data_IF_464808126824
#
_entry.id   IF_464808126824
#
_cell.length_a   1.000
_cell.length_b   1.000
_cell.length_c   1.000
_cell.angle_alpha   90.00
_cell.angle_beta   90.00
_cell.angle_gamma   90.00
#
_symmetry.space_group_name_H-M   'P 1'
#
loop_
_entity.id
_entity.type
_entity.pdbx_description
1 polymer ?
#
# COMPACT_ATOMS: atom_id res chain seq x y z
N UNK A 1 9.18 26.70 -22.15
CA UNK A 1 10.85 25.56 -21.78
C UNK A 1 11.10 25.67 -23.03
N UNK A 2 12.65 25.67 -23.58
CA UNK A 2 13.20 25.65 -24.94
C UNK A 2 13.12 24.42 -25.53
N UNK A 3 12.81 24.11 -26.54
CA UNK A 3 12.62 22.26 -27.67
C UNK A 3 13.91 22.28 -27.63
N UNK A 4 14.98 22.74 -27.25
CA UNK A 4 16.20 22.22 -27.59
C UNK A 4 16.85 21.54 -26.18
N UNK A 5 16.00 21.73 -24.55
CA UNK A 5 16.78 21.18 -23.53
C UNK A 5 16.06 20.25 -22.94
N UNK A 6 14.97 19.71 -23.84
CA UNK A 6 14.40 18.24 -23.53
C UNK A 6 14.92 17.07 -24.36
N UNK A 7 15.91 17.53 -25.04
CA UNK A 7 16.55 16.52 -25.90
C UNK A 7 17.88 16.00 -25.00
N UNK A 8 18.22 16.32 -23.69
CA UNK A 8 18.87 16.61 -22.59
C UNK A 8 18.39 15.43 -21.77
N UNK A 9 17.24 15.27 -21.70
CA UNK A 9 16.44 14.00 -20.90
C UNK A 9 16.75 12.65 -21.12
N UNK A 10 17.63 12.02 -20.68
CA UNK A 10 17.90 10.81 -20.80
C UNK A 10 17.08 9.76 -20.57
N UNK A 11 16.63 10.19 -18.88
CA UNK A 11 16.17 9.76 -18.23
C UNK A 11 15.39 9.70 -16.92
N UNK A 12 14.31 9.36 -16.64
CA UNK A 12 13.54 9.61 -15.59
C UNK A 12 14.04 8.86 -13.97
N UNK A 13 14.13 9.47 -13.13
CA UNK A 13 14.51 8.77 -11.64
C UNK A 13 13.14 8.82 -10.69
N UNK A 14 12.97 7.22 -10.51
CA UNK A 14 11.51 7.15 -9.84
C UNK A 14 11.95 6.80 -8.38
N UNK A 15 10.98 6.79 -7.40
CA UNK A 15 10.86 6.39 -6.31
C UNK A 15 9.60 5.99 -5.57
N UNK A 16 9.40 5.06 -5.08
CA UNK A 16 8.48 4.26 -4.62
C UNK A 16 8.36 4.40 -2.91
N UNK A 17 7.93 4.87 -2.32
CA UNK A 17 7.34 4.99 -0.60
C UNK A 17 6.18 4.05 -0.70
N UNK A 18 5.98 3.26 0.55
CA UNK A 18 5.18 3.06 1.31
C UNK A 18 5.71 2.77 2.54
N UNK A 19 4.20 3.16 3.60
CA UNK A 19 4.36 2.96 4.68
C UNK A 19 5.53 4.01 5.49
N UNK A 20 5.66 5.00 5.05
CA UNK A 20 7.02 5.81 5.18
C UNK A 20 8.27 5.74 4.86
N UNK A 21 8.32 4.46 3.87
CA UNK A 21 10.17 4.35 3.51
C UNK A 21 10.01 4.21 2.46
N UNK A 22 11.34 4.35 1.70
CA UNK A 22 11.62 3.88 0.46
C UNK A 22 11.29 2.57 0.10
N UNK A 23 10.55 2.13 -0.43
CA UNK A 23 10.19 0.46 -0.73
C UNK A 23 11.28 0.26 -2.02
N UNK A 24 11.60 1.22 -3.47
CA UNK A 24 11.88 1.26 -4.25
C UNK A 24 12.36 1.94 -5.16
N UNK A 25 13.43 2.15 -5.45
CA UNK A 25 13.98 3.27 -6.66
C UNK A 25 14.71 2.68 -7.87
N UNK A 26 14.21 3.38 -8.60
CA UNK A 26 14.66 3.08 -10.55
C UNK A 26 14.87 4.36 -11.30
N UNK A 27 15.31 4.05 -12.35
CA UNK A 27 15.30 4.64 -13.91
C UNK A 27 14.12 4.32 -14.77
N UNK A 28 13.84 4.98 -15.61
CA UNK A 28 12.87 5.05 -16.76
C UNK A 28 13.64 5.26 -17.90
N UNK A 29 14.74 4.55 -18.77
CA UNK A 29 14.94 5.25 -19.91
C UNK A 29 14.00 6.40 -21.07
N UNK A 30 14.56 7.45 -21.24
CA UNK A 30 13.25 8.17 -22.47
C UNK A 30 14.32 8.25 -23.54
N UNK A 31 13.99 7.92 -24.91
CA UNK A 31 14.72 8.15 -26.18
C UNK A 31 14.33 9.36 -26.56
N UNK A 32 15.66 10.30 -27.11
CA UNK A 32 15.53 11.54 -27.86
C UNK A 32 14.19 11.67 -28.80
N UNK A 33 13.47 12.54 -28.22
CA UNK A 33 12.28 13.00 -29.43
C UNK A 33 11.06 12.37 -28.38
N UNK A 34 10.80 11.58 -27.41
CA UNK A 34 9.53 10.97 -27.21
C UNK A 34 9.38 11.84 -26.25
N UNK A 35 8.16 12.08 -26.23
CA UNK A 35 7.23 13.24 -25.58
C UNK A 35 6.38 12.51 -24.46
N UNK A 36 5.92 11.29 -24.70
CA UNK A 36 5.36 9.92 -23.80
C UNK A 36 6.60 8.94 -23.70
N UNK A 37 7.06 8.33 -22.56
CA UNK A 37 7.09 7.50 -21.85
C UNK A 37 5.89 6.46 -21.08
N UNK A 38 6.12 5.16 -21.01
CA UNK A 38 5.10 4.52 -20.00
C UNK A 38 6.17 3.48 -19.69
N UNK A 39 6.13 3.14 -18.71
CA UNK A 39 6.59 2.33 -17.07
C UNK A 39 5.09 1.33 -17.04
N UNK A 40 5.80 -0.09 -17.03
CA UNK A 40 4.79 -1.00 -15.83
C UNK A 40 5.24 -1.35 -14.99
N UNK A 41 4.39 -0.95 -13.51
CA UNK A 41 4.85 -1.54 -12.13
C UNK A 41 4.48 -2.62 -11.76
N UNK A 42 4.48 -3.28 -11.79
CA UNK A 42 3.96 -4.93 -11.14
C UNK A 42 3.38 -4.03 -9.74
N UNK A 43 2.26 -4.19 -9.12
CA UNK A 43 1.62 -4.48 -8.00
C UNK A 43 1.65 -5.56 -6.94
N UNK A 44 1.91 -5.49 -5.64
CA UNK A 44 2.41 -6.89 -5.10
C UNK A 44 1.82 -6.15 -3.02
N UNK A 45 1.72 -7.47 -2.78
CA UNK A 45 0.97 -7.07 -1.07
C UNK A 45 1.85 -5.72 -0.23
N UNK A 46 2.82 -5.89 -1.05
CA UNK A 46 3.69 -4.58 0.01
C UNK A 46 3.56 -3.28 -0.54
N UNK A 47 2.26 -3.15 -1.54
CA UNK A 47 1.76 -1.67 -1.89
C UNK A 47 0.96 -1.75 -0.91
N UNK A 48 0.23 -2.32 -0.23
CA UNK A 48 -0.88 -2.23 0.56
C UNK A 48 -0.59 -1.37 1.86
N UNK A 49 -0.88 -0.32 2.91
CA UNK A 49 -3.14 0.07 2.14
C UNK A 49 -2.44 0.98 0.72
N UNK A 50 -1.49 1.70 0.75
CA UNK A 50 -1.25 2.66 -0.39
C UNK A 50 0.59 3.29 -0.54
N UNK A 51 0.67 3.67 -1.61
CA UNK A 51 2.00 4.20 -1.86
C UNK A 51 1.99 5.30 -2.84
N UNK A 52 3.39 6.41 -2.62
CA UNK A 52 3.65 7.46 -3.55
C UNK A 52 4.69 6.98 -4.39
N UNK A 53 4.44 7.52 -6.03
CA UNK A 53 4.80 7.38 -7.01
C UNK A 53 5.80 9.02 -6.78
N UNK A 54 6.91 9.19 -6.55
CA UNK A 54 7.70 10.25 -6.78
C UNK A 54 8.75 10.17 -8.16
N UNK A 55 8.50 10.89 -9.03
CA UNK A 55 9.50 11.15 -10.13
C UNK A 55 10.49 12.66 -10.51
N UNK A 56 11.28 12.53 -11.08
CA UNK A 56 11.86 13.48 -11.27
C UNK A 56 13.16 13.54 -12.80
N UNK A 57 13.15 14.45 -13.10
CA UNK A 57 14.52 14.33 -14.00
C UNK A 57 14.91 15.85 -14.07
N UNK A 58 16.92 15.92 -14.40
CA UNK A 58 17.53 16.68 -14.62
C UNK A 58 17.89 17.76 -15.92
N UNK A 59 17.74 19.08 -15.91
CA UNK A 59 17.90 19.20 -17.31
C UNK A 59 19.62 20.39 -17.21
N UNK A 60 20.27 20.46 -17.68
CA UNK A 60 21.56 21.13 -18.16
C UNK A 60 22.26 21.41 -16.25
N UNK A 61 22.40 19.90 -15.50
CA UNK A 61 22.39 19.42 -14.52
C UNK A 61 22.63 20.26 -13.43
N UNK A 62 21.41 21.12 -13.53
CA UNK A 62 20.99 22.57 -12.81
C UNK A 62 19.61 22.66 -12.03
N UNK A 63 18.63 21.82 -13.33
CA UNK A 63 17.21 22.34 -12.66
C UNK A 63 16.91 21.02 -12.96
N UNK A 64 15.77 20.67 -11.82
CA UNK A 64 15.39 19.51 -11.44
C UNK A 64 13.64 19.92 -11.68
N UNK A 65 13.10 18.78 -12.31
CA UNK A 65 11.37 19.07 -12.34
C UNK A 65 11.24 18.26 -11.91
N UNK A 66 10.23 18.03 -10.88
CA UNK A 66 10.07 16.80 -10.40
C UNK A 66 8.36 16.67 -10.02
N UNK A 67 7.61 15.45 -10.17
CA UNK A 67 6.00 15.47 -9.64
C UNK A 67 5.80 14.10 -9.24
N UNK A 68 4.78 14.17 -8.52
CA UNK A 68 4.46 12.93 -7.55
C UNK A 68 2.95 12.23 -7.35
N UNK A 69 2.77 11.54 -7.05
CA UNK A 69 1.48 10.94 -7.85
C UNK A 69 1.06 9.81 -6.35
N UNK A 70 0.16 9.86 -5.47
CA UNK A 70 -0.21 9.06 -4.79
C UNK A 70 -1.73 8.31 -4.69
N UNK A 71 -1.11 6.84 -5.08
CA UNK A 71 -2.19 5.83 -5.40
C UNK A 71 -2.27 4.88 -4.30
N UNK A 72 -3.61 4.45 -4.35
CA UNK A 72 -4.27 3.80 -3.23
C UNK A 72 -4.63 2.23 -3.87
N UNK A 73 -4.19 1.59 -2.82
CA UNK A 73 -4.44 -0.08 -3.15
C UNK A 73 -5.57 -0.47 -1.66
N UNK A 74 -6.87 -1.43 -2.50
CA UNK A 74 -7.08 -2.35 -2.17
C UNK A 74 -7.12 -2.99 -0.40
N UNK A 75 -7.47 -2.39 0.45
CA UNK A 75 -7.29 -2.79 1.75
C UNK A 75 -7.65 -4.62 1.72
N UNK A 76 -6.31 -5.02 2.03
CA UNK A 76 -6.71 -7.02 2.23
C UNK A 76 -5.43 -7.25 3.05
N UNK A 77 -5.74 -8.25 3.89
CA UNK A 77 -4.28 -8.78 4.63
C UNK A 77 -3.30 -8.99 3.33
N UNK A 78 -2.12 -8.67 3.54
CA UNK A 78 -1.00 -9.34 2.20
C UNK A 78 -0.63 -10.48 2.23
N UNK A 79 -1.19 -11.00 3.59
CA UNK A 79 -1.51 -12.89 2.91
C UNK A 79 -3.00 -12.92 3.55
N UNK A 80 -3.13 -14.69 3.88
CA UNK A 80 -4.33 -15.33 3.87
C UNK A 80 -4.66 -15.97 5.58
N UNK A 81 -5.84 -15.75 5.78
CA UNK A 81 -6.55 -16.37 6.99
C UNK A 81 -7.22 -16.37 7.04
N UNK A 82 -8.18 -17.66 6.76
CA UNK A 82 -9.55 -18.03 7.06
C UNK A 82 -9.87 -19.34 8.05
N UNK A 83 -10.57 -18.88 8.54
CA UNK A 83 -11.54 -19.79 9.68
C UNK A 83 -12.89 -20.33 9.42
N UNK A 84 -13.05 -21.81 9.40
CA UNK A 84 -14.36 -21.86 8.68
C UNK A 84 -14.55 -23.52 9.17
N UNK A 85 -15.73 -23.96 9.40
CA UNK A 85 -15.84 -25.10 10.00
C UNK A 85 -15.00 -26.26 9.26
N UNK A 86 -14.84 -27.36 9.46
CA UNK A 86 -14.58 -28.64 9.01
C UNK A 86 -14.74 -29.23 7.69
N UNK A 87 -15.80 -29.73 8.08
CA UNK A 87 -17.01 -30.38 7.36
C UNK A 87 -18.66 -29.39 7.06
N UNK A 88 -19.25 -29.65 6.51
CA UNK A 88 -20.54 -29.25 6.34
C UNK A 88 -21.42 -29.18 7.57
N UNK A 89 -21.08 -30.07 8.47
CA UNK A 89 -21.62 -30.50 9.62
C UNK A 89 -21.23 -29.70 10.52
N UNK A 90 -20.02 -29.11 10.56
CA UNK A 90 -19.72 -28.00 11.29
C UNK A 90 -20.03 -26.31 11.19
N UNK A 91 -20.50 -26.32 10.30
CA UNK A 91 -21.27 -25.19 9.88
C UNK A 91 -22.98 -25.05 10.03
N UNK A 92 -23.78 -26.03 11.45
CA UNK A 92 -25.11 -26.33 11.23
C UNK A 92 -25.25 -25.87 12.66
N UNK A 93 -26.43 -25.49 13.57
CA UNK A 93 -26.51 -25.28 15.00
C UNK A 93 -26.32 -26.39 15.81
N UNK A 94 -25.63 -26.35 17.11
CA UNK A 94 -25.18 -27.11 17.61
C UNK A 94 -25.73 -27.30 18.79
N UNK A 95 -25.67 -28.43 19.40
CA UNK A 95 -26.09 -28.97 20.95
C UNK A 95 -25.03 -28.04 22.11
N UNK A 96 -25.36 -27.19 22.86
CA UNK A 96 -24.50 -27.48 24.12
C UNK A 96 -23.59 -28.32 24.61
N UNK A 97 -22.12 -27.98 24.39
CA UNK A 97 -21.36 -29.49 24.90
C UNK A 97 -20.95 -30.44 23.36
N UNK A 98 -21.75 -29.93 22.20
CA UNK A 98 -21.11 -30.70 21.21
C UNK A 98 -19.30 -30.76 20.42
N UNK A 99 -19.26 -31.62 20.31
CA UNK A 99 -17.50 -31.66 19.47
C UNK A 99 -17.34 -30.58 18.25
N UNK A 100 -17.08 -30.01 17.87
CA UNK A 100 -16.85 -29.03 16.94
C UNK A 100 -14.89 -29.08 16.57
N UNK A 101 -15.28 -29.13 15.12
CA UNK A 101 -13.96 -29.07 14.53
C UNK A 101 -14.11 -28.08 13.72
N UNK A 102 -12.66 -27.08 13.44
CA UNK A 102 -12.89 -25.74 12.96
C UNK A 102 -11.32 -25.93 11.84
N UNK A 103 -11.00 -25.71 10.74
CA UNK A 103 -10.26 -25.62 10.11
C UNK A 103 -9.67 -23.93 9.83
N UNK A 104 -8.26 -24.04 9.97
CA UNK A 104 -7.36 -23.09 9.92
C UNK A 104 -6.41 -23.09 8.29
N UNK A 105 -7.14 -22.04 7.28
CA UNK A 105 -6.40 -21.92 6.30
C UNK A 105 -5.83 -20.68 6.32
N UNK A 106 -4.07 -20.63 5.83
CA UNK A 106 -3.78 -19.05 6.30
C UNK A 106 -1.67 -19.57 5.38
N UNK A 107 -0.75 -18.38 5.52
CA UNK A 107 0.10 -18.58 5.02
C UNK A 107 1.02 -19.43 5.86
N UNK A 108 1.85 -20.25 5.20
CA UNK A 108 2.81 -21.42 5.64
C UNK A 108 3.49 -20.53 7.02
N UNK A 109 3.65 -21.45 8.22
CA UNK A 109 4.32 -20.64 9.61
C UNK A 109 3.84 -19.52 10.31
N UNK A 110 2.48 -19.71 9.71
CA UNK A 110 1.67 -18.47 10.48
C UNK A 110 1.24 -18.58 11.90
N UNK A 111 2.14 -17.27 12.71
CA UNK A 111 1.46 -17.62 14.25
C UNK A 111 -0.16 -17.40 14.48
N UNK A 112 -1.33 -18.07 14.67
CA UNK A 112 -2.62 -17.59 14.89
C UNK A 112 -3.31 -17.48 16.56
N UNK A 113 -3.24 -16.93 16.56
CA UNK A 113 -4.02 -16.50 18.16
C UNK A 113 -5.86 -16.65 17.95
N UNK A 114 -6.06 -17.32 18.42
CA UNK A 114 -7.63 -17.81 18.68
C UNK A 114 -8.10 -17.31 19.84
N UNK A 115 -9.50 -16.85 19.28
CA UNK A 115 -10.81 -16.55 21.10
C UNK A 115 -12.06 -16.57 20.67
N UNK A 116 -12.68 -17.26 21.49
CA UNK A 116 -13.97 -17.81 21.47
C UNK A 116 -15.28 -16.62 22.10
N UNK A 117 -15.82 -15.96 21.77
CA UNK A 117 -16.69 -14.86 22.47
C UNK A 117 -18.30 -14.90 22.32
N UNK A 118 -18.85 -14.47 23.45
CA UNK A 118 -20.46 -14.80 23.18
C UNK A 118 -20.86 -13.70 22.98
N UNK A 119 -21.52 -13.45 21.74
CA UNK A 119 -22.23 -12.56 20.87
C UNK A 119 -22.93 -11.53 21.52
N UNK A 120 -23.23 -11.83 22.92
CA UNK A 120 -23.64 -10.80 24.05
C UNK A 120 -22.86 -9.75 24.21
N UNK A 121 -21.44 -9.90 24.40
CA UNK A 121 -20.56 -8.78 24.28
C UNK A 121 -20.47 -7.85 23.89
N UNK A 122 -21.04 -8.16 22.00
CA UNK A 122 -20.65 -7.49 21.31
C UNK A 122 -22.05 -6.56 21.28
N UNK A 123 -23.40 -7.18 21.63
CA UNK A 123 -24.58 -6.46 21.71
C UNK A 123 -24.00 -4.99 22.36
N UNK A 124 -23.26 -5.15 23.94
CA UNK A 124 -23.13 -4.12 24.50
C UNK A 124 -21.77 -3.23 24.30
N UNK A 125 -20.77 -3.80 23.27
CA UNK A 125 -19.66 -2.59 23.09
C UNK A 125 -19.40 -3.57 22.30
N UNK A 126 -19.24 -3.05 20.98
CA UNK A 126 -18.42 -3.11 19.95
C UNK A 126 -17.18 -2.22 19.25
N UNK A 127 -16.44 -1.24 20.17
CA UNK A 127 -16.07 0.05 19.75
C UNK A 127 -14.60 0.00 20.01
N UNK A 128 -14.16 -1.34 20.48
CA UNK A 128 -12.75 -1.68 20.98
C UNK A 128 -12.11 -3.20 19.87
N UNK A 129 -12.99 -3.60 19.41
CA UNK A 129 -12.40 -4.56 18.11
C UNK A 129 -11.35 -4.14 17.84
N UNK A 130 -10.70 -5.14 17.26
CA UNK A 130 -9.97 -5.21 16.39
C UNK A 130 -10.16 -5.58 14.90
N UNK A 131 -9.92 -4.89 14.43
CA UNK A 131 -10.49 -5.26 12.70
C UNK A 131 -8.51 -5.01 11.19
N UNK A 132 -8.84 -5.44 10.36
CA UNK A 132 -7.97 -5.06 9.55
C UNK A 132 -7.65 -3.55 8.75
N UNK A 133 -9.33 -3.07 8.91
CA UNK A 133 -9.68 -1.28 8.19
C UNK A 133 -8.71 -0.87 9.71
N UNK A 134 -8.80 -0.94 10.73
CA UNK A 134 -8.11 -0.25 12.00
C UNK A 134 -6.44 -0.31 12.12
N UNK A 135 -6.36 -1.48 11.30
CA UNK A 135 -4.81 -1.44 10.98
C UNK A 135 -4.39 -0.57 10.11
N UNK A 136 -4.81 -1.01 8.93
CA UNK A 136 -4.50 0.43 7.88
C UNK A 136 -4.81 1.70 8.54
N UNK A 137 -5.91 2.29 8.80
CA UNK A 137 -6.16 3.17 9.21
C UNK A 137 -4.84 3.40 10.25
N UNK A 138 -4.63 3.19 10.70
CA UNK A 138 -3.75 3.84 11.51
C UNK A 138 -2.13 3.69 10.66
N UNK A 139 -1.37 2.89 10.30
CA UNK A 139 -0.57 2.98 8.98
C UNK A 139 -0.60 3.90 8.50
N UNK A 140 -1.80 4.13 7.91
CA UNK A 140 -1.96 5.79 6.49
C UNK A 140 -2.24 7.06 7.43
N UNK A 141 -2.33 7.05 8.90
CA UNK A 141 -2.03 8.00 9.90
C UNK A 141 -0.72 7.97 10.47
N UNK A 142 0.02 7.30 9.86
CA UNK A 142 1.65 7.68 10.51
C UNK A 142 2.13 7.51 9.41
N UNK A 143 1.69 7.81 7.77
CA UNK A 143 2.40 8.50 6.69
C UNK A 143 3.02 9.49 6.97
N UNK A 144 4.42 9.73 6.45
CA UNK A 144 5.16 11.15 6.49
C UNK A 144 4.87 11.81 5.45
N UNK A 145 4.17 11.45 4.40
CA UNK A 145 3.93 12.66 3.02
C UNK A 145 2.28 13.18 3.27
N UNK A 146 2.11 14.57 3.03
CA UNK A 146 0.82 15.27 3.79
C UNK A 146 0.43 15.54 2.90
N UNK A 147 0.68 14.98 1.26
CA UNK A 147 -0.48 15.30 0.06
C UNK A 147 -0.80 14.51 -0.86
N UNK A 148 -1.47 14.73 -1.81
CA UNK A 148 -2.11 13.31 -2.56
C UNK A 148 -1.22 13.45 -3.43
N UNK A 149 -0.17 14.80 -3.65
CA UNK A 149 0.99 14.81 -4.60
C UNK A 149 1.21 15.86 -5.24
N UNK A 150 1.93 16.19 -6.59
CA UNK A 150 2.57 17.50 -7.10
C UNK A 150 3.15 18.28 -6.02
N UNK A 151 3.33 19.26 -5.82
CA UNK A 151 4.07 20.31 -5.19
C UNK A 151 4.15 21.87 -5.86
N UNK A 152 4.16 22.96 -4.85
CA UNK A 152 4.29 24.18 -5.16
C UNK A 152 5.90 24.66 -6.31
N UNK A 153 6.57 23.30 -6.00
CA UNK A 153 7.95 23.91 -6.41
C UNK A 153 8.65 22.00 -6.33
N UNK A 154 9.57 22.12 -7.20
CA UNK A 154 10.60 21.13 -6.78
C UNK A 154 11.01 20.70 -5.73
N UNK A 155 10.86 21.36 -4.99
CA UNK A 155 11.65 20.81 -3.35
C UNK A 155 9.86 20.79 -2.44
N UNK A 156 8.80 21.25 -3.12
CA UNK A 156 7.40 20.72 -2.30
C UNK A 156 7.34 19.58 -2.68
N UNK A 157 7.60 18.94 -4.19
CA UNK A 157 7.27 17.49 -4.82
C UNK A 157 7.85 16.74 -3.84
N UNK A 158 9.07 16.91 -3.32
CA UNK A 158 9.72 15.92 -2.44
C UNK A 158 9.14 16.00 -1.06
N UNK A 159 9.21 17.01 -0.34
CA UNK A 159 8.76 17.73 1.06
C UNK A 159 6.97 17.01 1.60
N UNK A 160 6.32 17.36 0.36
CA UNK A 160 4.63 17.04 0.47
C UNK A 160 4.65 15.46 0.63
N UNK A 161 5.60 14.78 0.29
CA UNK A 161 5.92 13.31 -0.69
C UNK A 161 6.58 12.41 0.83
N UNK A 162 7.18 13.38 1.56
CA UNK A 162 7.94 12.84 2.75
C UNK A 162 9.35 12.68 2.80
N UNK A 163 10.13 13.01 1.61
CA UNK A 163 10.83 13.22 1.25
C UNK A 163 11.91 14.12 1.88
#
# INVERSE_FOLDING_TARGET
GNAQSLNEIQYFTYIILTKGKIFKVGRQARIAGQNLVTMTLRITPEFIPSFRFVAYYQVGNKEIVADSVWVDVKDTCMGTLIVKGASTRDNRIHEPGEAMKIKLEGDPNARVGLVAVDKAVYVLNKKHKISQTKIWDTVERSDIGCTAGSGMNQLGVFEDAGL
#
